data_IF_489817299477
#
_entry.id   IF_489817299477
#
_cell.length_a   1.000
_cell.length_b   1.000
_cell.length_c   1.000
_cell.angle_alpha   90.00
_cell.angle_beta   90.00
_cell.angle_gamma   90.00
#
_symmetry.space_group_name_H-M   'P 1'
#
loop_
_entity.id
_entity.type
_entity.pdbx_description
1 polymer ?
#
# COMPACT_ATOMS: atom_id res chain seq x y z
N UNK A 1 23.69 -12.36 -11.10
CA UNK A 1 23.48 -12.36 -9.61
C UNK A 1 24.33 -12.48 -8.49
N UNK A 2 24.81 -11.32 -8.16
CA UNK A 2 25.89 -11.81 -7.47
C UNK A 2 25.42 -12.21 -5.93
N UNK A 3 26.05 -13.34 -5.24
CA UNK A 3 25.91 -13.52 -3.94
C UNK A 3 26.61 -12.77 -2.87
N UNK A 4 25.78 -11.80 -2.83
CA UNK A 4 25.85 -11.14 -1.27
C UNK A 4 26.28 -12.41 0.14
N UNK A 5 27.56 -12.26 0.25
CA UNK A 5 27.57 -13.03 1.50
C UNK A 5 26.76 -12.52 3.01
N UNK A 6 26.03 -12.25 3.19
CA UNK A 6 25.31 -11.75 4.42
C UNK A 6 26.19 -12.05 5.65
N UNK A 7 26.87 -11.00 5.87
CA UNK A 7 27.39 -10.76 7.43
C UNK A 7 26.04 -11.18 8.29
N UNK A 8 26.36 -11.98 9.48
CA UNK A 8 25.48 -12.91 10.08
C UNK A 8 25.43 -11.36 10.78
N UNK A 9 24.67 -10.49 11.17
CA UNK A 9 24.25 -9.27 12.14
C UNK A 9 23.29 -10.34 13.59
N UNK A 10 24.55 -10.18 14.59
CA UNK A 10 24.13 -10.73 15.93
C UNK A 10 22.52 -10.35 16.28
N UNK A 11 22.54 -8.97 16.37
CA UNK A 11 21.35 -8.61 16.72
C UNK A 11 20.00 -8.37 16.27
N UNK A 12 20.30 -9.12 14.59
CA UNK A 12 18.85 -9.50 14.03
C UNK A 12 18.35 -11.26 14.51
N UNK A 13 19.41 -11.97 14.89
CA UNK A 13 19.89 -13.17 14.99
C UNK A 13 18.99 -13.32 16.93
N UNK A 14 19.28 -12.82 17.77
CA UNK A 14 18.74 -12.50 19.09
C UNK A 14 17.29 -11.94 18.84
N UNK A 15 17.19 -10.94 17.94
CA UNK A 15 15.62 -10.37 17.71
C UNK A 15 14.98 -11.27 17.23
N UNK A 16 15.70 -12.47 16.21
CA UNK A 16 14.63 -13.81 15.54
C UNK A 16 14.46 -14.59 16.74
N UNK A 17 15.18 -14.77 17.32
CA UNK A 17 15.12 -15.69 18.78
C UNK A 17 13.83 -15.62 19.39
N UNK A 18 14.02 -14.02 19.96
CA UNK A 18 12.51 -13.73 20.89
C UNK A 18 11.41 -13.70 20.46
N UNK A 19 11.14 -13.14 19.03
CA UNK A 19 10.39 -13.49 17.94
C UNK A 19 9.66 -15.27 18.27
N UNK A 20 10.74 -15.92 17.83
CA UNK A 20 10.50 -17.45 17.60
C UNK A 20 9.87 -17.95 19.37
N UNK A 21 10.31 -17.60 20.37
CA UNK A 21 9.92 -17.92 21.69
C UNK A 21 8.91 -16.86 21.63
N UNK A 22 8.05 -15.65 21.44
CA UNK A 22 7.10 -14.94 21.40
C UNK A 22 6.00 -16.00 20.75
N UNK A 23 6.47 -16.40 19.71
CA UNK A 23 5.44 -17.08 18.66
C UNK A 23 5.11 -18.40 19.62
N UNK A 24 6.15 -19.07 20.10
CA UNK A 24 5.95 -20.42 20.54
C UNK A 24 5.07 -20.22 21.79
N UNK A 25 5.09 -19.43 22.19
CA UNK A 25 4.25 -18.76 23.76
C UNK A 25 3.13 -18.32 23.56
N UNK A 26 2.73 -17.22 22.79
CA UNK A 26 1.60 -16.34 22.22
C UNK A 26 0.26 -17.40 20.90
N UNK A 27 1.15 -17.80 20.28
CA UNK A 27 0.99 -17.83 18.49
C UNK A 27 0.50 -19.02 18.10
N UNK A 28 1.36 -20.15 18.24
CA UNK A 28 1.37 -21.32 17.95
C UNK A 28 0.11 -21.85 18.23
N UNK A 29 -0.39 -22.71 17.05
CA UNK A 29 -1.64 -23.75 17.76
C UNK A 29 -2.97 -23.00 17.93
N UNK A 30 -2.44 -21.58 18.01
CA UNK A 30 -3.37 -20.58 18.54
C UNK A 30 -4.70 -19.94 17.33
N UNK A 31 -5.95 -19.83 17.23
CA UNK A 31 -6.71 -19.45 16.38
C UNK A 31 -6.78 -17.62 16.77
N UNK A 32 -6.66 -16.70 15.39
CA UNK A 32 -7.18 -15.13 16.34
C UNK A 32 -8.70 -14.72 16.21
N UNK A 33 -8.73 -14.37 17.97
CA UNK A 33 -9.87 -14.21 18.40
C UNK A 33 -9.87 -12.97 18.01
N UNK A 34 -11.65 -12.57 17.97
CA UNK A 34 -11.99 -10.85 18.66
C UNK A 34 -11.67 -10.36 19.85
N UNK A 35 -10.95 -9.02 19.64
CA UNK A 35 -10.69 -8.65 20.96
C UNK A 35 -11.65 -8.17 21.91
N UNK A 36 -11.43 -8.62 22.84
CA UNK A 36 -12.46 -8.17 23.68
C UNK A 36 -13.23 -6.66 23.79
N UNK A 37 -14.69 -6.16 23.42
CA UNK A 37 -15.03 -4.79 23.20
C UNK A 37 -14.46 -4.26 21.95
N UNK A 38 -14.19 -5.10 21.02
CA UNK A 38 -13.69 -4.40 19.76
C UNK A 38 -15.04 -5.61 18.41
N UNK A 39 -15.59 -4.47 17.69
CA UNK A 39 -16.36 -5.29 16.73
C UNK A 39 -15.13 -5.93 15.45
N UNK A 40 -15.97 -6.98 15.34
CA UNK A 40 -15.05 -7.93 14.20
C UNK A 40 -14.92 -6.74 12.59
N UNK A 41 -13.52 -6.76 12.68
CA UNK A 41 -13.51 -6.20 11.41
C UNK A 41 -12.06 -6.74 10.24
N UNK A 42 -12.03 -6.52 9.29
CA UNK A 42 -10.86 -7.31 7.90
C UNK A 42 -9.38 -6.93 8.52
N UNK A 43 -9.07 -6.17 9.75
CA UNK A 43 -7.89 -5.86 10.35
C UNK A 43 -7.38 -6.91 11.63
N UNK A 44 -8.64 -7.78 12.12
CA UNK A 44 -8.78 -7.95 14.05
C UNK A 44 -7.46 -8.83 13.85
N UNK A 45 -7.47 -9.38 12.86
CA UNK A 45 -6.15 -10.87 12.62
C UNK A 45 -4.67 -10.12 12.83
N UNK A 46 -4.48 -9.19 12.42
CA UNK A 46 -2.84 -7.80 12.65
C UNK A 46 -3.13 -7.91 14.03
N UNK A 47 -4.15 -6.57 14.55
CA UNK A 47 -4.46 -6.51 15.96
C UNK A 47 -4.11 -7.33 16.79
N UNK A 48 -4.95 -8.81 16.78
CA UNK A 48 -4.41 -9.61 17.76
C UNK A 48 -3.37 -10.29 17.64
N UNK A 49 -2.61 -10.37 16.48
CA UNK A 49 -1.19 -10.63 16.40
C UNK A 49 -0.12 -9.94 17.06
N UNK A 50 -0.50 -8.61 16.45
CA UNK A 50 0.20 -7.34 17.14
C UNK A 50 0.26 -7.78 19.26
N UNK A 51 -0.77 -7.98 19.25
CA UNK A 51 -0.97 -7.88 21.06
C UNK A 51 -0.69 -9.17 21.09
N UNK A 52 -0.34 -10.24 20.61
CA UNK A 52 0.49 -11.68 21.13
C UNK A 52 1.87 -11.34 21.26
N UNK A 53 2.19 -10.40 20.24
CA UNK A 53 3.85 -10.03 20.40
C UNK A 53 4.35 -8.51 21.48
N UNK A 54 3.24 -8.36 21.72
CA UNK A 54 3.25 -7.71 23.07
C UNK A 54 3.19 -6.09 22.64
N UNK A 55 2.92 -5.99 21.00
CA UNK A 55 3.20 -4.57 20.36
C UNK A 55 1.77 -3.91 20.29
N UNK A 56 2.03 -2.32 20.64
CA UNK A 56 0.71 -1.50 20.86
C UNK A 56 0.56 -1.02 19.29
N UNK A 57 -0.72 -1.45 19.09
CA UNK A 57 -0.77 -1.07 17.39
C UNK A 57 -0.98 1.07 17.69
N UNK A 58 0.26 0.97 16.75
CA UNK A 58 0.21 2.50 16.05
C UNK A 58 -0.23 2.71 14.79
N UNK A 59 0.08 4.44 14.38
CA UNK A 59 -0.02 4.58 12.96
C UNK A 59 1.39 5.19 12.33
N UNK A 60 2.57 4.72 13.12
CA UNK A 60 4.14 4.88 12.87
C UNK A 60 4.00 4.35 11.54
N UNK A 61 5.29 4.64 10.76
CA UNK A 61 5.58 3.72 9.78
C UNK A 61 6.98 3.87 10.24
N UNK A 62 7.25 2.87 11.15
CA UNK A 62 8.35 2.17 11.33
C UNK A 62 8.16 0.60 11.84
N UNK A 63 9.34 -0.65 12.02
CA UNK A 63 9.41 -1.63 11.97
C UNK A 63 7.98 -1.85 13.95
N UNK A 64 7.44 -2.91 13.94
CA UNK A 64 6.55 -3.58 14.59
C UNK A 64 7.69 -3.88 15.86
N UNK A 65 8.58 -4.53 15.71
CA UNK A 65 9.25 -5.74 16.63
C UNK A 65 11.04 -5.10 16.71
N UNK A 66 11.55 -4.29 17.50
CA UNK A 66 12.75 -3.96 17.37
C UNK A 66 13.97 -4.00 15.93
N UNK A 67 13.16 -3.30 15.07
CA UNK A 67 13.40 -3.56 13.39
C UNK A 67 13.26 -4.26 12.39
N UNK A 68 11.82 -5.35 13.11
CA UNK A 68 11.20 -6.31 12.04
C UNK A 68 10.06 -5.89 11.69
N UNK A 69 9.51 -5.64 10.75
CA UNK A 69 8.11 -5.50 10.22
C UNK A 69 7.31 -6.74 10.59
N UNK A 70 5.93 -6.86 10.88
CA UNK A 70 5.20 -8.11 11.70
C UNK A 70 4.29 -7.58 9.97
N UNK A 71 4.17 -8.91 9.63
CA UNK A 71 3.12 -8.84 7.93
C UNK A 71 1.93 -9.85 8.48
N UNK A 72 0.88 -9.74 8.63
CA UNK A 72 -0.44 -10.10 8.74
C UNK A 72 -0.45 -11.12 7.09
N UNK A 73 -1.10 -12.71 7.01
CA UNK A 73 -0.90 -13.58 6.22
C UNK A 73 -2.33 -13.16 5.34
N UNK A 74 -2.51 -12.25 4.54
CA UNK A 74 -3.53 -12.23 3.63
C UNK A 74 -4.22 -13.40 2.88
N UNK A 75 -5.18 -13.58 2.62
CA UNK A 75 -5.69 -14.77 1.83
C UNK A 75 -5.19 -14.46 0.02
N UNK A 76 -4.70 -13.46 -0.51
CA UNK A 76 -4.12 -13.32 -1.67
C UNK A 76 -2.77 -12.21 -1.78
N UNK A 77 -3.33 -11.05 -0.90
CA UNK A 77 -1.63 -10.00 -1.27
C UNK A 77 -1.67 -9.99 0.45
N UNK A 78 -0.07 -9.70 0.28
CA UNK A 78 0.16 -8.64 1.57
C UNK A 78 0.69 -6.86 1.19
N UNK A 79 0.50 -6.20 2.05
CA UNK A 79 0.75 -4.93 2.02
C UNK A 79 1.55 -4.59 2.50
N UNK A 80 2.93 -3.73 1.64
CA UNK A 80 3.94 -2.97 2.23
C UNK A 80 4.00 -1.95 3.49
N UNK A 81 3.14 -0.97 2.84
CA UNK A 81 2.39 0.14 3.77
C UNK A 81 1.39 0.90 3.27
N UNK A 82 0.42 2.14 3.90
CA UNK A 82 -0.16 2.55 2.96
C UNK A 82 0.58 3.49 2.87
N UNK A 83 0.89 4.21 2.04
CA UNK A 83 1.65 5.11 1.76
C UNK A 83 1.37 6.56 1.10
N UNK A 84 0.28 7.27 1.30
CA UNK A 84 -0.12 8.33 0.68
C UNK A 84 0.64 9.48 -0.39
N UNK A 85 -0.18 9.51 -1.39
CA UNK A 85 1.18 9.86 -2.69
C UNK A 85 1.29 11.65 -1.85
N UNK A 86 2.61 12.54 -2.36
CA UNK A 86 2.88 13.58 -2.03
C UNK A 86 1.87 14.84 -2.73
N UNK A 87 1.59 14.01 -3.59
CA UNK A 87 0.12 15.24 -4.67
C UNK A 87 -0.55 14.53 -5.03
N UNK A 88 -1.90 14.83 -4.91
CA UNK A 88 -2.63 14.61 -5.51
C UNK A 88 -3.69 15.86 -6.14
N UNK A 89 -4.44 15.68 -7.10
CA UNK A 89 -4.76 16.79 -8.15
C UNK A 89 -6.28 17.52 -6.92
N UNK A 90 -6.40 17.12 -6.16
CA UNK A 90 -7.32 17.51 -4.67
C UNK A 90 -6.45 18.07 -3.83
N UNK A 91 -5.60 18.07 -3.88
CA UNK A 91 -4.99 18.32 -2.73
C UNK A 91 -4.37 19.74 -2.34
N UNK A 92 -4.50 20.00 -3.25
CA UNK A 92 -3.48 20.95 -3.64
C UNK A 92 -3.81 22.69 -2.87
N UNK A 93 -5.13 22.38 -2.20
CA UNK A 93 -5.77 23.42 -1.57
C UNK A 93 -4.85 23.77 -0.23
N UNK A 94 -4.43 22.86 0.90
CA UNK A 94 -4.31 22.78 1.71
C UNK A 94 -2.83 22.48 2.12
N UNK A 95 -2.32 22.08 1.41
CA UNK A 95 -1.01 22.23 1.24
C UNK A 95 -0.46 23.13 0.45
N UNK A 96 -0.93 23.74 -1.05
CA UNK A 96 -0.13 24.99 -1.43
C UNK A 96 -0.56 26.34 -1.00
N UNK A 97 -1.36 26.44 0.68
CA UNK A 97 -2.57 27.29 1.02
C UNK A 97 -2.33 28.56 -0.13
N UNK A 98 -3.21 27.81 -0.77
CA UNK A 98 -3.99 29.33 -1.93
C UNK A 98 -5.22 29.04 -1.46
N UNK A 99 -5.66 30.33 -0.80
CA UNK A 99 -7.08 30.37 -0.41
C UNK A 99 -8.41 30.54 -1.77
N UNK A 100 -8.25 30.27 -2.70
CA UNK A 100 -9.15 30.30 -3.87
C UNK A 100 -9.68 28.74 -4.08
N UNK A 101 -11.17 28.64 -3.41
CA UNK A 101 -11.86 27.14 -4.03
C UNK A 101 -12.24 27.17 -5.21
N UNK A 102 -11.63 28.27 -5.86
CA UNK A 102 -12.05 28.30 -7.55
C UNK A 102 -11.52 28.19 -8.79
N UNK A 103 -9.86 28.06 -8.06
CA UNK A 103 -8.73 28.37 -8.90
C UNK A 103 -8.70 26.71 -9.48
N UNK A 104 -8.62 27.04 -11.01
CA UNK A 104 -8.75 25.18 -11.57
C UNK A 104 -7.44 24.77 -11.88
N UNK A 105 -6.10 26.04 -11.17
CA UNK A 105 -5.05 25.42 -11.90
C UNK A 105 -4.18 26.14 -10.39
N UNK A 106 -3.94 25.18 -9.40
CA UNK A 106 -2.36 26.23 -8.28
C UNK A 106 -1.66 26.16 -9.15
N UNK A 107 -1.52 28.31 -8.57
CA UNK A 107 -0.47 28.32 -8.92
C UNK A 107 1.10 28.99 -8.59
N UNK A 108 1.19 27.40 -7.47
CA UNK A 108 2.21 27.31 -7.07
C UNK A 108 2.74 25.70 -7.35
N UNK A 109 1.81 24.90 -8.25
CA UNK A 109 2.34 23.80 -8.34
C UNK A 109 2.04 23.40 -10.13
N UNK A 110 1.17 24.27 -10.63
CA UNK A 110 0.38 23.91 -11.93
C UNK A 110 -0.29 23.22 -12.05
N UNK A 111 -0.65 22.37 -11.12
CA UNK A 111 -1.96 21.07 -11.33
C UNK A 111 -3.03 21.80 -11.44
N UNK A 112 -3.45 21.17 -12.07
CA UNK A 112 -5.02 21.15 -12.30
C UNK A 112 -5.82 20.83 -11.14
N UNK A 113 -6.62 22.04 -10.20
CA UNK A 113 -7.38 21.99 -9.47
C UNK A 113 -8.46 21.50 -9.11
N UNK A 114 -8.73 20.05 -8.42
CA UNK A 114 -10.57 20.14 -8.45
C UNK A 114 -10.71 19.42 -7.05
N UNK A 115 -11.61 19.78 -6.72
CA UNK A 115 -12.59 19.80 -5.34
C UNK A 115 -12.50 17.69 -5.05
N UNK A 116 -12.04 17.29 -4.19
CA UNK A 116 -11.96 16.40 -3.54
C UNK A 116 -13.30 14.99 -4.24
N UNK A 117 -14.77 15.99 -4.12
CA UNK A 117 -15.75 15.65 -4.71
C UNK A 117 -15.95 15.47 -5.81
N UNK A 118 -15.13 16.35 -6.94
CA UNK A 118 -15.27 16.41 -8.45
C UNK A 118 -14.09 15.20 -8.67
N UNK A 119 -13.08 15.33 -7.93
CA UNK A 119 -11.99 14.35 -8.43
C UNK A 119 -12.65 12.71 -8.61
N UNK A 120 -13.24 12.46 -7.55
CA UNK A 120 -14.12 10.91 -7.76
C UNK A 120 -15.13 10.89 -8.47
N UNK A 121 -15.97 12.21 -8.79
CA UNK A 121 -16.78 12.16 -9.85
C UNK A 121 -16.74 12.06 -11.10
N UNK A 122 -15.62 12.79 -11.85
CA UNK A 122 -14.89 13.03 -12.83
C UNK A 122 -14.20 11.21 -12.88
N UNK A 123 -13.04 11.46 -11.98
CA UNK A 123 -11.92 9.62 -11.89
C UNK A 123 -12.25 8.72 -11.52
N UNK A 124 -13.45 8.89 -10.73
CA UNK A 124 -13.82 7.58 -9.52
C UNK A 124 -14.68 6.73 -10.34
N UNK A 125 -15.21 5.77 -10.12
CA UNK A 125 -16.69 4.87 -10.74
C UNK A 125 -17.45 4.94 -9.12
N UNK A 126 -18.83 5.11 -9.55
CA UNK A 126 -20.21 4.78 -8.55
C UNK A 126 -20.02 3.25 -8.14
N UNK A 127 -19.95 2.92 -6.87
CA UNK A 127 -20.43 1.52 -6.53
C UNK A 127 -22.05 1.24 -6.38
N UNK A 128 -22.72 0.54 -6.68
CA UNK A 128 -24.04 -0.09 -6.46
C UNK A 128 -24.79 -0.19 -5.22
N UNK A 129 -23.59 -1.25 -4.88
CA UNK A 129 -23.42 -1.42 -3.42
C UNK A 129 -23.37 -0.85 -2.04
N UNK A 130 -22.58 0.28 -2.06
CA UNK A 130 -22.23 0.93 -1.71
C UNK A 130 -22.84 2.90 -1.81
N UNK A 131 -24.65 2.81 -2.11
CA UNK A 131 -25.42 3.95 -2.56
C UNK A 131 -25.16 4.50 -3.62
N UNK A 132 -24.46 4.25 -4.21
CA UNK A 132 -23.50 4.74 -5.54
C UNK A 132 -22.31 5.57 -5.30
N UNK A 133 -21.86 5.51 -3.84
CA UNK A 133 -20.56 6.38 -3.23
C UNK A 133 -19.82 6.44 -4.47
N UNK A 134 -18.87 6.98 -5.14
CA UNK A 134 -17.75 6.91 -6.05
C UNK A 134 -16.88 6.99 -5.49
N UNK A 135 -15.85 5.97 -5.79
CA UNK A 135 -14.48 5.50 -5.83
C UNK A 135 -13.81 5.35 -6.80
N UNK A 136 -11.88 5.80 -6.15
CA UNK A 136 -11.29 5.45 -7.21
C UNK A 136 -10.34 4.46 -6.76
N UNK A 137 -10.94 3.21 -7.12
CA UNK A 137 -10.44 1.76 -6.75
C UNK A 137 -10.77 1.04 -7.77
N UNK A 138 -10.19 -0.44 -7.79
CA UNK A 138 -10.82 -1.58 -8.61
C UNK A 138 -10.33 -1.28 -9.54
N UNK A 139 -11.38 -1.20 -10.85
CA UNK A 139 -11.04 -1.31 -12.07
C UNK A 139 -10.44 -0.04 -12.53
N UNK A 140 -11.34 1.24 -12.19
CA UNK A 140 -11.02 2.33 -12.36
C UNK A 140 -9.70 2.97 -11.92
N UNK A 141 -8.45 2.47 -11.22
CA UNK A 141 -7.56 2.55 -10.69
C UNK A 141 -6.62 2.14 -11.60
N UNK A 142 -5.63 2.99 -11.59
CA UNK A 142 -4.72 2.97 -12.87
C UNK A 142 -3.70 1.86 -12.17
N UNK A 143 -2.76 0.93 -13.46
CA UNK A 143 -1.82 0.15 -13.65
C UNK A 143 -0.62 0.53 -14.24
N UNK A 144 0.85 0.13 -13.57
CA UNK A 144 1.53 1.07 -14.25
C UNK A 144 1.96 -0.06 -15.80
N UNK A 145 2.32 0.38 -16.68
CA UNK A 145 2.45 0.19 -18.33
C UNK A 145 0.93 -0.06 -18.70
N UNK A 146 -0.05 0.26 -17.97
CA UNK A 146 -1.41 -0.36 -19.05
C UNK A 146 -2.16 1.15 -18.92
N UNK A 147 -2.79 1.63 -19.68
CA UNK A 147 -4.00 2.68 -19.68
C UNK A 147 -5.35 1.62 -19.68
N UNK A 148 -6.06 2.22 -18.74
CA UNK A 148 -7.64 1.37 -18.49
C UNK A 148 -8.58 2.20 -19.18
N UNK A 149 -9.89 1.76 -19.63
CA UNK A 149 -10.83 2.36 -20.36
C UNK A 149 -11.39 3.82 -19.73
N UNK A 150 -10.60 4.02 -18.97
CA UNK A 150 -10.89 5.41 -17.97
C UNK A 150 -10.06 6.47 -18.47
N UNK A 151 -9.01 6.06 -19.33
CA UNK A 151 -7.80 7.07 -20.05
C UNK A 151 -7.03 7.11 -18.63
N UNK A 152 -7.05 6.20 -17.58
CA UNK A 152 -5.74 6.54 -16.47
C UNK A 152 -4.51 5.19 -16.55
N UNK A 153 -3.36 5.38 -16.32
CA UNK A 153 -2.57 4.72 -16.26
C UNK A 153 -1.21 5.65 -15.33
N UNK A 154 -0.64 4.52 -14.20
CA UNK A 154 0.41 4.65 -13.41
C UNK A 154 2.25 4.38 -14.36
N UNK A 155 2.97 5.31 -14.33
CA UNK A 155 4.08 5.98 -14.88
C UNK A 155 5.03 5.20 -13.54
N UNK A 156 6.10 5.11 -13.75
CA UNK A 156 7.39 4.80 -13.03
C UNK A 156 8.74 5.51 -14.05
N UNK A 157 8.88 6.61 -13.63
CA UNK A 157 10.12 7.41 -14.41
C UNK A 157 11.33 6.72 -13.92
N UNK A 158 12.48 7.52 -14.73
CA UNK A 158 13.63 6.83 -14.33
C UNK A 158 14.45 7.20 -13.08
N UNK A 159 13.77 8.40 -12.69
CA UNK A 159 14.28 8.83 -10.81
C UNK A 159 13.74 7.51 -9.87
N UNK A 160 12.37 6.81 -10.35
CA UNK A 160 11.24 6.35 -9.51
C UNK A 160 10.55 6.78 -8.72
N UNK A 161 10.30 7.89 -9.23
CA UNK A 161 8.77 8.97 -8.67
C UNK A 161 7.65 7.76 -9.61
N UNK A 162 6.51 7.63 -8.62
CA UNK A 162 5.82 7.23 -9.42
C UNK A 162 4.49 8.28 -9.49
N UNK A 163 3.73 8.33 -10.74
CA UNK A 163 2.77 9.18 -11.01
C UNK A 163 1.24 8.46 -11.49
N UNK A 164 0.20 8.44 -11.25
CA UNK A 164 -0.82 8.08 -11.78
C UNK A 164 -1.07 9.62 -12.64
N UNK A 165 -1.80 9.21 -14.00
CA UNK A 165 -2.18 10.41 -14.81
C UNK A 165 -3.29 9.64 -15.80
N UNK A 166 -4.24 10.89 -16.54
CA UNK A 166 -5.31 10.55 -17.08
C UNK A 166 -4.76 11.29 -18.39
N UNK A 167 -5.48 10.61 -19.20
CA UNK A 167 -5.55 11.50 -20.98
C UNK A 167 -6.63 11.55 -21.11
N UNK A 168 -7.65 12.87 -21.41
CA UNK A 168 -8.98 12.44 -22.12
C UNK A 168 -9.19 11.83 -23.61
N UNK A 169 -8.39 11.54 -24.56
CA UNK A 169 -8.22 11.50 -25.44
C UNK A 169 -8.38 9.69 -25.72
N UNK A 170 -7.86 9.30 -24.44
CA UNK A 170 -7.66 7.33 -24.50
C UNK A 170 -8.75 7.09 -23.46
N UNK A 171 -9.81 8.35 -22.83
CA UNK A 171 -10.99 7.90 -22.39
C UNK A 171 -12.07 7.12 -22.93
N UNK A 172 -12.32 5.98 -22.79
CA UNK A 172 -13.09 5.24 -23.76
C UNK A 172 -14.58 5.27 -23.71
N UNK A 173 -15.56 6.04 -22.00
CA UNK A 173 -16.40 6.40 -21.22
C UNK A 173 -17.33 6.84 -22.62
N UNK A 174 -18.87 6.25 -23.03
CA UNK A 174 -19.09 7.15 -23.60
C UNK A 174 -19.82 8.34 -22.96
N UNK A 175 -20.14 8.94 -21.99
CA UNK A 175 -20.49 9.96 -21.61
C UNK A 175 -19.14 10.49 -20.81
N UNK A 176 -18.36 10.65 -21.03
CA UNK A 176 -16.66 11.26 -20.91
C UNK A 176 -16.92 12.82 -21.28
N UNK A 177 -17.90 13.18 -22.00
CA UNK A 177 -18.18 14.84 -22.55
C UNK A 177 -19.08 15.31 -21.09
N UNK A 178 -19.34 14.73 -20.70
CA UNK A 178 -20.91 15.49 -20.09
C UNK A 178 -20.05 15.39 -18.32
N UNK A 179 -19.03 14.27 -18.07
CA UNK A 179 -18.38 14.16 -16.66
C UNK A 179 -16.75 15.21 -16.56
N UNK A 180 -16.61 15.03 -17.73
CA UNK A 180 -15.06 15.59 -17.52
C UNK A 180 -15.57 17.25 -18.48
N UNK A 181 -14.53 18.03 -17.06
CA UNK A 181 -14.82 19.39 -17.94
C UNK A 181 -13.58 19.86 -18.84
N UNK A 182 -14.08 21.11 -19.80
CA UNK A 182 -13.44 21.00 -20.63
C UNK A 182 -11.74 21.35 -20.39
N UNK A 183 -11.67 22.31 -18.94
CA UNK A 183 -10.25 22.66 -18.79
C UNK A 183 -9.14 20.89 -18.51
N UNK A 184 -10.10 20.49 -18.36
CA UNK A 184 -9.79 18.74 -17.95
C UNK A 184 -9.06 17.80 -19.35
N UNK A 185 -9.72 18.70 -20.60
CA UNK A 185 -10.10 17.55 -21.68
C UNK A 185 -8.28 17.49 -22.86
N UNK A 186 -7.40 18.27 -21.97
CA UNK A 186 -6.30 18.90 -22.70
C UNK A 186 -5.14 18.22 -22.15
N UNK A 187 -3.90 17.72 -22.73
CA UNK A 187 -2.86 17.42 -22.33
C UNK A 187 -2.65 15.70 -21.12
N UNK A 188 -1.76 15.65 -20.42
CA UNK A 188 -1.69 14.59 -19.04
C UNK A 188 -1.89 15.46 -18.34
N UNK A 189 -2.98 15.00 -17.01
CA UNK A 189 -3.27 15.29 -15.76
C UNK A 189 -2.44 14.44 -14.57
N UNK A 190 -2.01 15.18 -13.61
CA UNK A 190 -1.47 14.38 -12.98
C UNK A 190 -2.32 14.02 -11.77
N UNK A 191 -2.82 12.77 -11.60
CA UNK A 191 -3.81 12.38 -10.30
C UNK A 191 -3.28 12.62 -9.49
N UNK A 192 -2.11 12.05 -8.94
CA UNK A 192 -1.95 11.43 -7.83
C UNK A 192 -0.22 11.35 -8.03
N UNK A 193 0.88 11.69 -7.23
CA UNK A 193 2.30 11.91 -7.29
C UNK A 193 3.10 11.23 -6.33
N UNK A 194 3.95 10.43 -6.39
CA UNK A 194 4.89 9.66 -5.22
C UNK A 194 6.35 10.11 -5.72
N UNK A 195 6.93 10.95 -4.82
CA UNK A 195 8.28 11.19 -4.95
C UNK A 195 8.97 9.71 -4.98
N UNK A 196 10.16 9.53 -5.34
CA UNK A 196 11.12 8.45 -5.00
C UNK A 196 11.40 8.26 -3.59
N UNK A 197 12.38 10.06 -3.31
CA UNK A 197 12.43 10.68 -2.20
C UNK A 197 11.55 9.81 -1.10
N UNK A 198 10.26 10.23 -0.68
CA UNK A 198 9.41 10.15 -0.10
C UNK A 198 9.22 8.43 -0.04
N UNK A 199 8.68 7.73 -1.16
CA UNK A 199 8.86 6.03 -1.15
C UNK A 199 10.14 5.36 -0.63
N UNK A 200 10.83 5.57 -0.93
CA UNK A 200 12.90 5.04 -0.34
C UNK A 200 12.55 5.99 0.96
N UNK A 201 11.96 6.62 1.55
CA UNK A 201 12.12 6.84 3.13
C UNK A 201 11.24 5.93 4.07
N UNK A 202 10.34 5.63 3.26
CA UNK A 202 8.81 4.88 4.15
C UNK A 202 9.10 3.63 4.00
N UNK A 203 9.52 2.81 2.87
CA UNK A 203 10.13 1.71 2.63
C UNK A 203 11.40 1.37 3.54
N UNK A 204 12.59 2.14 3.33
CA UNK A 204 13.47 1.82 4.21
C UNK A 204 13.62 1.61 5.64
N UNK A 205 12.73 2.92 6.37
CA UNK A 205 12.55 2.93 7.56
C UNK A 205 11.45 1.70 8.07
N UNK A 206 10.71 0.97 7.50
CA UNK A 206 10.35 -0.04 7.95
C UNK A 206 10.82 -1.52 7.75
N UNK A 207 11.89 -1.57 6.68
CA UNK A 207 11.97 -2.94 6.04
C UNK A 207 13.60 -3.24 6.37
N UNK A 208 14.44 -1.97 6.28
CA UNK A 208 15.57 -1.58 6.52
C UNK A 208 16.82 -2.10 7.13
N UNK A 209 16.39 -2.46 8.37
CA UNK A 209 17.18 -2.63 9.64
C UNK A 209 17.05 -4.34 9.75
N UNK A 210 16.23 -4.77 9.96
CA UNK A 210 16.16 -6.32 9.98
C UNK A 210 15.05 -6.94 9.26
N UNK A 211 14.34 -6.56 8.05
CA UNK A 211 13.14 -6.77 7.54
C UNK A 211 12.02 -7.13 7.95
N UNK A 212 11.85 -8.48 7.60
CA UNK A 212 9.82 -8.56 8.07
C UNK A 212 9.78 -10.22 8.77
N UNK A 213 8.67 -10.11 9.43
CA UNK A 213 8.36 -11.53 9.84
C UNK A 213 6.68 -11.76 9.27
N UNK A 214 6.48 -12.81 9.31
CA UNK A 214 5.05 -13.36 8.76
C UNK A 214 4.31 -14.60 9.18
N UNK A 215 3.13 -15.14 10.35
CA UNK A 215 2.78 -15.88 10.84
C UNK A 215 1.78 -16.65 9.74
N UNK A 216 1.93 -17.70 10.03
CA UNK A 216 1.15 -18.70 8.57
C UNK A 216 0.16 -19.28 9.65
N UNK A 217 -1.14 -19.64 8.72
CA UNK A 217 -2.56 -20.12 9.49
C UNK A 217 -1.95 -21.57 8.63
N UNK A 218 -2.52 -22.76 8.57
CA UNK A 218 -3.28 -23.85 8.53
C UNK A 218 -3.59 -23.32 6.78
N UNK A 219 -4.51 -22.80 6.76
CA UNK A 219 -5.78 -22.99 5.94
C UNK A 219 -5.18 -21.51 4.54
N UNK A 220 -4.52 -21.20 4.53
CA UNK A 220 -3.22 -20.16 3.95
C UNK A 220 -4.55 -18.46 4.20
N UNK A 221 -4.77 -18.24 5.62
CA UNK A 221 -5.14 -17.10 5.70
C UNK A 221 -5.70 -17.76 7.12
N UNK A 222 -6.49 -18.81 7.49
CA UNK A 222 -7.40 -19.04 8.03
C UNK A 222 -7.16 -20.57 9.20
N UNK A 223 -7.80 -20.65 10.30
CA UNK A 223 -7.57 -21.70 11.07
C UNK A 223 -6.55 -21.19 12.04
N UNK A 224 -5.29 -22.14 13.15
CA UNK A 224 -4.30 -21.95 13.86
C UNK A 224 -3.16 -21.39 13.33
N UNK A 225 -2.57 -20.95 13.84
CA UNK A 225 -1.19 -20.51 13.73
C UNK A 225 -0.12 -21.60 13.79
N UNK A 226 0.84 -21.87 12.56
CA UNK A 226 1.50 -22.80 12.25
C UNK A 226 2.95 -22.96 12.44
N UNK A 227 3.63 -21.95 11.79
CA UNK A 227 4.84 -21.27 11.43
C UNK A 227 4.19 -19.66 11.69
N UNK A 228 6.13 -19.03 11.66
CA UNK A 228 6.46 -17.77 10.99
C UNK A 228 7.68 -17.96 10.34
N UNK A 229 7.66 -16.86 9.41
CA UNK A 229 8.62 -16.79 8.42
C UNK A 229 9.02 -15.64 8.76
N UNK A 230 10.54 -15.41 8.08
CA UNK A 230 11.42 -14.51 8.30
C UNK A 230 11.91 -14.00 6.72
N UNK A 231 12.00 -12.50 6.23
CA UNK A 231 12.37 -11.89 5.18
C UNK A 231 13.57 -10.95 5.52
N UNK A 232 14.49 -10.96 4.72
CA UNK A 232 15.45 -10.03 4.82
C UNK A 232 15.09 -8.44 4.45
N UNK A 233 16.32 -7.59 5.10
CA UNK A 233 16.05 -6.35 4.66
C UNK A 233 15.26 -6.10 2.82
N UNK A 234 14.14 -5.22 2.76
CA UNK A 234 14.21 -4.50 1.72
C UNK A 234 14.48 -2.92 1.26
N UNK A 235 15.21 -3.07 -0.37
CA UNK A 235 16.34 -1.98 -0.70
C UNK A 235 14.92 -1.57 -1.43
N UNK A 236 15.31 -0.29 -1.94
CA UNK A 236 14.47 0.86 -2.45
C UNK A 236 14.50 0.49 -4.15
N UNK A 237 15.81 0.60 -4.48
CA UNK A 237 16.15 -0.22 -5.96
C UNK A 237 15.67 -1.38 -6.37
N UNK A 238 15.16 -2.46 -5.42
CA UNK A 238 14.96 -3.27 -5.85
C UNK A 238 12.95 -3.56 -5.79
N UNK A 239 12.39 -2.69 -4.69
CA UNK A 239 11.24 -2.49 -4.56
C UNK A 239 10.44 -2.01 -5.81
N UNK A 240 11.65 -0.92 -6.23
CA UNK A 240 10.63 -0.22 -7.44
C UNK A 240 11.09 -0.48 -8.50
N UNK A 241 11.70 -1.53 -8.55
CA UNK A 241 11.83 -2.82 -9.92
C UNK A 241 10.50 -3.46 -10.11
N UNK A 242 10.31 -3.68 -8.77
CA UNK A 242 9.18 -4.85 -8.78
C UNK A 242 7.56 -3.73 -9.03
N UNK A 243 7.85 -2.21 -8.60
CA UNK A 243 6.82 -1.20 -9.10
C UNK A 243 6.63 -1.36 -10.42
N UNK A 244 7.86 -0.96 -11.29
CA UNK A 244 8.11 -0.95 -12.32
C UNK A 244 7.08 -2.36 -13.06
N UNK A 245 7.73 -3.29 -12.67
CA UNK A 245 7.18 -4.78 -13.85
C UNK A 245 5.39 -5.05 -13.14
N UNK A 246 4.89 -3.64 -12.51
CA UNK A 246 3.79 -4.48 -12.21
C UNK A 246 3.28 -5.08 -11.03
N UNK A 247 4.32 -6.12 -10.65
CA UNK A 247 4.49 -7.28 -9.71
C UNK A 247 4.02 -6.28 -7.70
N UNK A 248 4.60 -5.08 -7.73
CA UNK A 248 4.21 -4.07 -6.21
C UNK A 248 2.83 -3.52 -7.05
N UNK A 249 2.12 -3.25 -6.59
CA UNK A 249 0.89 -2.53 -7.20
C UNK A 249 0.20 -1.31 -6.57
N UNK A 250 -0.25 -0.51 -6.46
CA UNK A 250 -1.00 0.29 -5.43
C UNK A 250 -2.68 -0.04 -5.77
N UNK A 251 -3.01 -0.44 -4.47
CA UNK A 251 -4.30 -1.06 -3.91
C UNK A 251 -4.75 0.37 -3.46
N UNK A 252 -5.71 0.99 -3.94
CA UNK A 252 -6.59 2.53 -3.36
C UNK A 252 -7.91 1.92 -2.45
N UNK A 253 -7.71 2.13 -1.47
CA UNK A 253 -9.35 1.89 -1.18
C UNK A 253 -10.08 3.54 -0.86
N UNK A 254 -9.83 4.27 -2.00
CA UNK A 254 -10.33 5.87 -1.77
C UNK A 254 -11.36 5.77 -2.07
N UNK A 255 -12.36 6.68 -1.32
CA UNK A 255 -13.71 6.90 -1.83
C UNK A 255 -14.03 7.96 -1.57
N UNK A 256 -15.38 8.28 -2.08
CA UNK A 256 -15.86 10.17 -1.71
C UNK A 256 -16.30 9.83 -0.27
N UNK A 257 -15.91 10.71 0.89
CA UNK A 257 -16.11 10.29 1.98
C UNK A 257 -15.30 9.63 2.82
N UNK A 258 -13.89 9.46 2.22
CA UNK A 258 -12.70 9.06 3.17
C UNK A 258 -12.22 10.46 4.45
N UNK A 259 -11.95 9.72 5.31
CA UNK A 259 -11.41 10.79 6.06
C UNK A 259 -9.68 11.24 5.38
N UNK A 260 -9.17 10.09 5.08
CA UNK A 260 -7.59 10.05 4.15
C UNK A 260 -7.62 9.40 3.20
N UNK A 261 -6.76 9.82 1.91
CA UNK A 261 -6.44 8.98 1.31
C UNK A 261 -6.24 7.79 1.44
N UNK A 262 -6.56 6.57 0.56
CA UNK A 262 -6.05 5.56 1.31
C UNK A 262 -5.01 4.72 0.48
N UNK A 263 -4.12 4.16 0.53
CA UNK A 263 -2.71 4.13 -0.73
C UNK A 263 -2.05 2.97 -0.34
N UNK A 264 -2.30 1.47 -0.58
CA UNK A 264 -1.89 0.45 -0.15
C UNK A 264 -0.89 -0.27 -1.15
N UNK A 265 0.25 -0.01 -0.93
CA UNK A 265 1.26 -0.65 -1.76
C UNK A 265 1.62 -2.20 -1.45
N UNK A 266 0.73 -2.95 -2.40
CA UNK A 266 0.71 -4.73 -2.12
C UNK A 266 1.53 -5.14 -3.40
N UNK A 267 1.92 -6.70 -2.64
CA UNK A 267 2.34 -7.71 -3.63
C UNK A 267 1.27 -9.04 -3.57
N UNK A 268 1.44 -9.36 -4.25
CA UNK A 268 0.57 -11.13 -4.50
C UNK A 268 1.26 -11.59 -3.48
N UNK A 269 0.65 -12.71 -2.44
CA UNK A 269 1.75 -13.69 -1.38
C UNK A 269 2.83 -14.45 -1.78
N UNK A 270 2.45 -14.68 -2.95
CA UNK A 270 3.49 -15.63 -3.67
C UNK A 270 4.91 -14.80 -3.91
N UNK A 271 5.04 -13.29 -3.76
CA UNK A 271 5.90 -12.10 -3.89
C UNK A 271 6.42 -12.44 -2.83
N UNK A 272 6.07 -12.50 -1.66
CA UNK A 272 6.51 -12.52 -0.37
C UNK A 272 7.01 -13.90 -0.02
N UNK A 273 7.10 -15.00 -0.60
CA UNK A 273 6.97 -16.16 -0.61
C UNK A 273 7.71 -16.65 -1.13
N UNK A 274 8.69 -15.99 -2.13
CA UNK A 274 10.10 -15.58 -2.19
C UNK A 274 11.14 -15.09 -2.03
N UNK A 275 10.35 -14.25 -1.10
CA UNK A 275 11.48 -13.33 -0.16
C UNK A 275 11.70 -13.70 0.97
N UNK A 276 11.14 -15.23 0.95
CA UNK A 276 11.40 -15.93 2.65
C UNK A 276 12.86 -16.53 2.98
N UNK A 277 13.72 -16.36 3.92
CA UNK A 277 14.76 -16.69 3.76
C UNK A 277 14.81 -18.04 5.39
N UNK A 278 13.93 -17.91 6.13
CA UNK A 278 14.17 -19.13 7.09
C UNK A 278 11.81 -18.98 7.37
N UNK A 279 11.91 -20.67 7.74
CA UNK A 279 10.78 -20.77 8.38
C UNK A 279 10.36 -21.42 9.67
N UNK A 280 9.99 -20.91 10.96
CA UNK A 280 10.04 -21.44 11.99
C UNK A 280 8.64 -22.29 12.60
N UNK A 281 8.70 -23.25 12.98
CA UNK A 281 9.31 -24.59 12.71
C UNK A 281 9.26 -24.71 11.62
N UNK A 282 10.25 -25.20 10.68
CA UNK A 282 10.15 -26.16 9.49
C UNK A 282 9.22 -26.42 9.07
N UNK A 283 8.32 -26.33 8.17
CA UNK A 283 7.03 -27.13 7.57
C UNK A 283 7.63 -28.53 6.70
N UNK A 284 7.62 -29.65 7.15
CA UNK A 284 7.97 -30.85 6.68
C UNK A 284 7.13 -31.36 5.41
#
# INVERSE_FOLDING_TARGET
>A
MSSQTWRVDPDRNRVKDEIKRLFDLNVLDKEPSVLAGKLKHDGHEGHWLQEQFGLVADNKNAPDFDGFELKDATTNKTTFGDWTADRYAFFSHERCRTNSEKAEVCPKCSLSVVSRHDFFQIFGTPNPLKKNRHSWSGSVFPKVGAINKYGQVMRVDNQGNVNAVYKYELDQRADKEDIVPESLRHGEIVLASWKSTSLSSRLERKFKKHGWFKCLQEDGGHGKYVAVQFGGPIEFVDWIQLVREGIVFLDSGMYDGNNRPYSNWRADNRVWDKLVEETYPPIV
#
